data_IF_268646453485
#
_entry.id   IF_268646453485
#
_cell.length_a   1.000
_cell.length_b   1.000
_cell.length_c   1.000
_cell.angle_alpha   90.00
_cell.angle_beta   90.00
_cell.angle_gamma   90.00
#
_symmetry.space_group_name_H-M   'P 1'
#
loop_
_entity.id
_entity.type
_entity.pdbx_description
1 polymer ?
#
# COMPACT_ATOMS: atom_id res chain seq x y z
N UNK A 1 -32.81 -72.76 -16.78
CA UNK A 1 -32.45 -72.33 -18.34
C UNK A 1 -33.04 -70.74 -18.27
N UNK A 2 -32.05 -70.42 -18.31
CA UNK A 2 -30.95 -69.89 -18.82
C UNK A 2 -30.05 -68.60 -18.12
N UNK A 3 -28.42 -68.97 -18.33
CA UNK A 3 -27.87 -67.48 -17.75
C UNK A 3 -28.44 -65.90 -18.51
N UNK A 4 -27.81 -64.79 -17.84
CA UNK A 4 -26.87 -64.14 -18.08
C UNK A 4 -26.71 -63.13 -17.05
N UNK A 5 -25.12 -62.66 -17.40
CA UNK A 5 -24.45 -61.40 -16.49
C UNK A 5 -24.25 -60.35 -17.31
N UNK A 6 -24.51 -59.22 -16.86
CA UNK A 6 -23.98 -58.51 -17.85
C UNK A 6 -23.72 -57.09 -17.08
N UNK A 7 -23.29 -56.43 -16.54
CA UNK A 7 -21.96 -55.76 -16.36
C UNK A 7 -22.06 -54.73 -17.38
N UNK A 8 -21.00 -53.75 -16.72
CA UNK A 8 -20.73 -52.65 -17.40
C UNK A 8 -21.93 -51.16 -16.93
N UNK A 9 -21.47 -49.80 -16.64
CA UNK A 9 -20.36 -49.45 -16.76
C UNK A 9 -20.05 -48.70 -15.86
N UNK A 10 -18.06 -48.69 -15.64
CA UNK A 10 -17.81 -47.93 -14.94
C UNK A 10 -18.30 -46.03 -15.12
N UNK A 11 -18.37 -45.34 -14.42
CA UNK A 11 -18.14 -44.34 -14.41
C UNK A 11 -16.53 -43.80 -14.19
N UNK A 12 -16.09 -44.00 -15.31
CA UNK A 12 -14.79 -43.35 -15.62
C UNK A 12 -14.47 -41.59 -15.47
N UNK A 13 -14.42 -41.00 -14.40
CA UNK A 13 -14.77 -39.78 -14.27
C UNK A 13 -13.63 -39.29 -15.34
N UNK A 14 -14.30 -38.75 -16.36
CA UNK A 14 -13.19 -38.17 -17.10
C UNK A 14 -12.41 -36.76 -16.99
N UNK A 15 -10.91 -37.08 -15.94
CA UNK A 15 -10.29 -35.73 -15.67
C UNK A 15 -10.14 -35.62 -17.03
N UNK A 16 -11.11 -34.39 -17.70
CA UNK A 16 -10.62 -33.17 -18.50
C UNK A 16 -9.37 -33.21 -18.85
N UNK A 17 -8.08 -33.87 -19.04
CA UNK A 17 -6.55 -33.01 -19.35
C UNK A 17 -6.60 -31.86 -20.00
N UNK A 18 -6.36 -31.11 -19.38
CA UNK A 18 -6.19 -29.51 -20.19
C UNK A 18 -5.40 -29.44 -20.67
N UNK A 19 -5.44 -29.07 -22.01
CA UNK A 19 -4.07 -29.02 -23.05
C UNK A 19 -3.40 -27.83 -22.55
N UNK A 20 -2.40 -28.12 -22.74
CA UNK A 20 -0.91 -26.58 -22.92
C UNK A 20 -1.41 -25.44 -23.22
N UNK A 21 -2.27 -25.07 -23.86
CA UNK A 21 -2.84 -23.98 -23.90
C UNK A 21 -3.80 -23.51 -23.29
N UNK A 22 -5.12 -24.19 -22.79
CA UNK A 22 -6.08 -24.05 -21.55
C UNK A 22 -5.04 -23.57 -20.76
N UNK A 23 -4.41 -24.38 -19.89
CA UNK A 23 -3.49 -23.89 -18.91
C UNK A 23 -2.95 -22.93 -18.80
N UNK A 24 -1.94 -22.61 -20.16
CA UNK A 24 -1.79 -21.11 -20.43
C UNK A 24 -2.37 -20.07 -20.38
N UNK A 25 -3.83 -20.25 -20.69
CA UNK A 25 -4.91 -18.70 -20.79
C UNK A 25 -5.31 -19.04 -19.45
N UNK A 26 -5.17 -19.94 -18.71
CA UNK A 26 -6.22 -20.09 -17.13
C UNK A 26 -4.87 -18.61 -16.34
N UNK A 27 -4.00 -19.41 -16.62
CA UNK A 27 -2.79 -18.84 -15.59
C UNK A 27 -3.03 -17.54 -15.97
N UNK A 28 -2.94 -17.17 -17.79
CA UNK A 28 -2.91 -15.66 -17.67
C UNK A 28 -4.00 -14.55 -17.07
N UNK A 29 -5.32 -15.38 -17.45
CA UNK A 29 -6.47 -14.79 -17.06
C UNK A 29 -6.37 -14.14 -15.52
N UNK A 30 -5.67 -15.51 -14.48
CA UNK A 30 -5.62 -15.07 -13.05
C UNK A 30 -4.72 -13.92 -13.07
N UNK A 31 -3.37 -14.03 -13.62
CA UNK A 31 -2.31 -13.36 -13.70
C UNK A 31 -3.18 -11.61 -13.93
N UNK A 32 -3.78 -11.43 -14.70
CA UNK A 32 -4.69 -10.16 -15.22
C UNK A 32 -6.07 -10.01 -13.80
N UNK A 33 -6.37 -11.04 -13.39
CA UNK A 33 -7.51 -10.65 -12.19
C UNK A 33 -6.56 -10.15 -11.29
N UNK A 34 -5.47 -10.93 -10.97
CA UNK A 34 -4.86 -10.36 -9.27
C UNK A 34 -4.05 -8.75 -9.66
N UNK A 35 -4.18 -8.51 -10.79
CA UNK A 35 -3.72 -7.57 -11.10
C UNK A 35 -4.59 -6.28 -10.93
N UNK A 36 -6.04 -5.98 -11.39
CA UNK A 36 -6.96 -5.46 -11.12
C UNK A 36 -7.40 -5.59 -9.67
N UNK A 37 -7.44 -6.70 -9.09
CA UNK A 37 -7.78 -6.29 -7.67
C UNK A 37 -6.86 -5.35 -6.83
N UNK A 38 -5.44 -5.73 -7.27
CA UNK A 38 -4.64 -4.63 -6.77
C UNK A 38 -4.59 -3.54 -7.05
N UNK A 39 -4.68 -3.35 -8.61
CA UNK A 39 -4.61 -1.79 -8.83
C UNK A 39 -6.18 -0.92 -8.36
N UNK A 40 -7.25 -1.81 -8.04
CA UNK A 40 -8.53 -1.06 -7.18
C UNK A 40 -8.23 -0.71 -5.85
N UNK A 41 -7.69 -1.49 -4.96
CA UNK A 41 -6.76 -0.92 -3.83
C UNK A 41 -5.82 -0.03 -3.89
N UNK A 42 -4.45 -0.27 -4.99
CA UNK A 42 -4.00 1.04 -4.91
C UNK A 42 -3.92 2.47 -5.63
N UNK A 43 -5.38 2.35 -6.22
CA UNK A 43 -6.16 3.24 -6.78
C UNK A 43 -7.18 4.05 -5.67
N UNK A 44 -7.65 3.13 -4.85
CA UNK A 44 -8.23 3.79 -3.86
C UNK A 44 -7.42 4.34 -2.12
N UNK A 45 -6.87 3.50 -2.48
CA UNK A 45 -5.38 3.91 -1.79
C UNK A 45 -4.97 5.74 -2.24
N UNK A 46 -4.34 5.35 -3.28
CA UNK A 46 -4.40 7.08 -3.69
C UNK A 46 -5.07 7.99 -3.24
N UNK A 47 -6.66 7.71 -3.42
CA UNK A 47 -7.52 8.48 -2.99
C UNK A 47 -7.64 9.05 -2.23
N UNK A 48 -7.44 7.86 -0.99
CA UNK A 48 -7.55 8.20 0.56
C UNK A 48 -6.53 8.94 0.89
N UNK A 49 -5.10 8.77 0.79
CA UNK A 49 -3.92 9.54 0.59
C UNK A 49 -3.95 10.80 1.23
N UNK A 50 -4.31 11.27 -0.83
CA UNK A 50 -5.26 12.57 -0.94
C UNK A 50 -5.79 13.41 -0.19
N UNK A 51 -6.96 12.61 0.43
CA UNK A 51 -8.29 12.85 1.98
C UNK A 51 -7.38 13.15 2.75
N UNK A 52 -6.58 12.38 3.38
CA UNK A 52 -5.71 12.37 4.51
C UNK A 52 -6.38 11.22 5.30
N UNK A 53 -7.31 10.45 4.83
CA UNK A 53 -7.96 8.96 5.66
C UNK A 53 -6.70 8.03 5.87
N UNK A 54 -5.91 8.30 6.73
CA UNK A 54 -4.86 7.13 6.71
C UNK A 54 -4.94 6.06 7.65
N UNK A 55 -5.94 6.12 8.72
CA UNK A 55 -6.66 5.30 9.05
C UNK A 55 -7.03 4.16 8.12
N UNK A 56 -7.98 4.61 7.47
CA UNK A 56 -8.65 3.49 6.45
C UNK A 56 -7.78 2.78 5.50
N UNK A 57 -6.61 3.38 5.63
CA UNK A 57 -4.96 3.06 4.11
C UNK A 57 -4.88 1.97 5.21
N UNK A 58 -4.40 2.12 6.38
CA UNK A 58 -3.86 1.17 7.43
C UNK A 58 -4.50 -0.07 7.38
N UNK A 59 -6.29 -0.15 7.33
CA UNK A 59 -6.51 -1.05 8.10
C UNK A 59 -6.68 -2.17 6.66
N UNK A 60 -6.38 -1.74 5.42
CA UNK A 60 -6.64 -2.27 4.02
C UNK A 60 -4.99 -2.98 3.92
N UNK A 61 -3.73 -2.76 4.49
CA UNK A 61 -2.45 -3.42 4.26
C UNK A 61 -2.66 -5.14 4.63
N UNK A 62 -3.76 -5.88 5.10
CA UNK A 62 -3.28 -7.00 5.82
C UNK A 62 -4.36 -7.44 4.27
N UNK A 63 -5.28 -6.73 3.75
CA UNK A 63 -5.27 -7.12 2.46
C UNK A 63 -4.54 -7.22 1.79
N UNK A 64 -4.34 -6.15 1.19
CA UNK A 64 -3.02 -5.86 0.53
C UNK A 64 -2.30 -6.89 0.20
N UNK A 65 -2.00 -7.25 1.32
CA UNK A 65 -0.23 -7.82 1.69
C UNK A 65 -1.09 -9.46 1.43
N UNK A 66 -2.21 -9.90 1.14
CA UNK A 66 -2.78 -11.39 0.92
C UNK A 66 -2.86 -11.78 -0.98
N UNK A 67 -3.15 -9.76 -1.46
CA UNK A 67 -3.03 -10.07 -2.97
C UNK A 67 -1.46 -10.37 -3.50
N UNK A 68 -1.10 -9.42 -2.35
CA UNK A 68 0.51 -9.36 -2.88
C UNK A 68 1.45 -10.95 -3.14
N UNK A 69 1.31 -11.87 -2.01
CA UNK A 69 1.23 -13.26 -1.94
C UNK A 69 0.30 -14.01 -3.22
N UNK A 70 -0.57 -13.85 -3.29
CA UNK A 70 -1.19 -14.03 -4.72
C UNK A 70 -0.82 -13.95 -6.05
N UNK A 71 0.06 -12.86 -6.05
CA UNK A 71 0.37 -12.27 -7.27
C UNK A 71 1.65 -12.71 -7.53
N UNK A 72 2.61 -12.94 -6.01
CA UNK A 72 4.20 -13.58 -5.98
C UNK A 72 3.58 -14.93 -6.68
N UNK A 73 3.49 -15.61 -5.77
CA UNK A 73 2.51 -17.48 -6.44
C UNK A 73 2.24 -17.35 -7.41
N UNK A 74 1.30 -16.43 -7.98
CA UNK A 74 1.13 -16.60 -9.81
C UNK A 74 2.32 -16.63 -9.81
N UNK A 75 3.27 -15.68 -10.28
CA UNK A 75 4.26 -15.22 -11.00
C UNK A 75 5.17 -16.29 -10.56
N UNK A 76 5.76 -17.22 -9.78
CA UNK A 76 6.11 -18.43 -9.45
C UNK A 76 6.03 -19.29 -9.79
N UNK A 77 4.43 -19.46 -10.02
CA UNK A 77 3.76 -21.04 -10.87
C UNK A 77 3.93 -20.28 -12.36
N UNK A 78 4.20 -19.12 -13.14
CA UNK A 78 4.24 -19.23 -14.48
C UNK A 78 5.47 -19.56 -15.11
N UNK A 79 7.01 -18.53 -13.41
CA UNK A 79 8.01 -19.24 -13.96
C UNK A 79 8.23 -20.64 -13.82
N UNK A 80 7.75 -21.28 -13.64
CA UNK A 80 7.88 -23.03 -13.46
C UNK A 80 6.98 -23.38 -13.89
N UNK A 81 6.06 -22.76 -14.97
CA UNK A 81 5.60 -23.49 -16.55
C UNK A 81 6.17 -22.89 -17.61
N UNK A 82 7.13 -22.43 -17.54
CA UNK A 82 7.43 -21.80 -18.73
C UNK A 82 7.76 -22.11 -20.00
N UNK A 83 7.28 -23.35 -19.93
CA UNK A 83 7.17 -24.18 -21.53
C UNK A 83 5.71 -24.08 -22.29
N UNK A 84 4.72 -24.07 -21.10
CA UNK A 84 3.06 -23.69 -21.26
C UNK A 84 3.02 -22.64 -21.61
N UNK A 85 3.71 -21.47 -21.54
CA UNK A 85 3.59 -19.91 -21.97
C UNK A 85 4.50 -19.54 -23.36
N UNK A 86 5.13 -20.34 -23.14
CA UNK A 86 5.91 -20.76 -24.43
C UNK A 86 5.48 -21.25 -25.96
N UNK A 87 4.68 -21.68 -25.58
CA UNK A 87 3.69 -23.13 -26.49
C UNK A 87 2.37 -21.98 -26.39
N UNK A 88 2.21 -20.83 -25.89
CA UNK A 88 1.00 -20.56 -26.18
C UNK A 88 0.88 -19.64 -27.72
N UNK A 89 -0.02 -20.09 -28.48
CA UNK A 89 0.03 -19.42 -29.82
C UNK A 89 -0.33 -18.40 -30.31
N UNK A 90 -1.18 -17.81 -28.68
CA UNK A 90 -1.92 -16.49 -29.17
C UNK A 90 -1.59 -15.31 -28.77
N UNK A 91 -1.05 -14.20 -29.94
CA UNK A 91 0.25 -13.68 -29.42
C UNK A 91 -1.27 -11.84 -29.60
N UNK A 92 -2.36 -12.11 -28.92
CA UNK A 92 -3.26 -11.10 -28.56
C UNK A 92 -3.27 -11.33 -27.54
N UNK A 93 -3.40 -12.19 -26.78
CA UNK A 93 -2.82 -12.30 -25.37
C UNK A 93 -2.24 -12.06 -24.84
N UNK A 94 -0.92 -12.66 -25.26
CA UNK A 94 0.54 -11.78 -25.06
C UNK A 94 0.46 -10.26 -25.12
N UNK A 95 0.18 -9.93 -26.06
CA UNK A 95 0.39 -8.81 -26.23
C UNK A 95 -0.78 -7.84 -24.96
N UNK A 96 -2.13 -8.44 -24.76
CA UNK A 96 -3.08 -8.00 -23.70
C UNK A 96 -2.03 -7.77 -21.97
N UNK A 97 -1.31 -8.89 -21.81
CA UNK A 97 -0.98 -9.52 -20.50
C UNK A 97 0.32 -8.23 -20.49
N UNK A 98 0.61 -7.97 -21.61
CA UNK A 98 2.21 -6.97 -21.62
C UNK A 98 1.36 -5.71 -21.84
N UNK A 99 0.38 -5.34 -21.68
CA UNK A 99 -0.40 -3.68 -21.93
C UNK A 99 -0.76 -3.71 -20.64
N UNK A 100 -1.34 -4.89 -19.76
CA UNK A 100 -1.88 -5.13 -18.38
C UNK A 100 -0.81 -4.73 -17.34
N UNK A 101 0.45 -5.56 -17.61
CA UNK A 101 1.57 -5.45 -17.13
C UNK A 101 1.80 -3.66 -17.21
N UNK A 102 2.32 -2.99 -18.22
CA UNK A 102 2.51 -1.63 -17.88
C UNK A 102 1.82 -0.46 -17.33
N UNK A 103 0.51 -1.29 -17.65
CA UNK A 103 -0.74 -0.02 -16.63
C UNK A 103 -0.27 -0.07 -15.23
N UNK A 104 -0.54 -1.19 -14.67
CA UNK A 104 -0.43 -1.90 -13.22
C UNK A 104 0.96 -1.28 -12.65
N UNK A 105 2.34 -1.19 -13.70
CA UNK A 105 3.60 -0.58 -13.45
C UNK A 105 2.82 1.07 -13.00
N UNK A 106 2.42 1.70 -13.72
CA UNK A 106 2.18 3.23 -13.73
C UNK A 106 1.35 3.26 -12.38
N UNK A 107 0.09 2.41 -12.43
CA UNK A 107 -0.70 2.62 -11.03
C UNK A 107 0.17 2.23 -9.77
N UNK A 108 1.16 1.32 -9.39
CA UNK A 108 2.09 1.15 -8.63
C UNK A 108 3.29 2.51 -8.14
N UNK A 109 3.80 2.90 -9.34
CA UNK A 109 4.26 4.46 -9.41
C UNK A 109 3.79 5.37 -8.46
N UNK A 110 2.54 5.57 -9.09
CA UNK A 110 1.35 6.89 -8.54
C UNK A 110 0.86 6.91 -7.11
N UNK A 111 0.92 5.47 -6.84
CA UNK A 111 0.22 5.03 -5.53
C UNK A 111 1.81 5.89 -4.53
N UNK A 112 2.89 5.01 -4.80
CA UNK A 112 4.24 5.21 -4.61
C UNK A 112 4.56 7.03 -4.14
N UNK A 113 4.23 7.51 -5.14
CA UNK A 113 4.34 8.84 -4.88
C UNK A 113 2.93 9.48 -3.66
N UNK A 114 1.92 9.26 -4.04
CA UNK A 114 0.98 9.13 -3.33
C UNK A 114 1.71 8.83 -1.71
N UNK A 115 2.12 8.01 -1.43
CA UNK A 115 2.87 7.55 0.16
C UNK A 115 3.94 8.56 0.29
N UNK A 116 4.65 8.96 -0.30
CA UNK A 116 6.17 9.67 -0.37
C UNK A 116 4.96 11.09 -0.11
N UNK A 117 4.11 11.69 -0.28
CA UNK A 117 3.87 12.93 -0.82
C UNK A 117 3.29 13.29 0.98
N UNK A 118 2.22 12.37 1.38
CA UNK A 118 1.32 11.62 2.53
C UNK A 118 2.86 12.06 3.53
N UNK A 119 3.81 11.23 3.99
CA UNK A 119 4.92 10.81 4.16
C UNK A 119 5.11 12.48 4.69
N UNK A 120 5.31 13.01 4.15
CA UNK A 120 6.31 14.69 3.91
C UNK A 120 5.57 15.38 4.54
N UNK A 121 4.12 15.38 4.04
CA UNK A 121 2.82 15.95 4.80
C UNK A 121 2.80 15.88 6.09
N UNK A 122 2.52 14.57 6.46
CA UNK A 122 3.22 14.45 8.16
C UNK A 122 4.00 14.95 8.67
N UNK A 123 5.03 14.50 8.52
CA UNK A 123 6.70 15.27 8.85
C UNK A 123 6.55 16.83 9.12
N UNK A 124 6.38 17.54 7.45
CA UNK A 124 6.22 19.13 7.91
C UNK A 124 5.14 19.21 9.06
N UNK A 125 3.97 19.02 9.31
CA UNK A 125 2.90 18.79 10.40
C UNK A 125 3.37 18.43 11.82
N UNK A 126 4.00 17.34 12.12
CA UNK A 126 4.82 17.45 13.04
C UNK A 126 6.29 18.32 13.58
N UNK A 127 6.49 18.99 12.40
CA UNK A 127 7.57 19.80 12.84
C UNK A 127 7.19 21.44 13.08
N UNK A 128 6.09 21.54 12.63
CA UNK A 128 5.06 22.81 12.86
C UNK A 128 4.90 22.89 14.29
N UNK A 129 4.63 21.99 14.90
CA UNK A 129 3.24 21.11 16.18
C UNK A 129 4.54 21.43 17.09
N UNK A 130 5.99 21.12 16.87
CA UNK A 130 6.89 21.03 17.53
C UNK A 130 8.17 22.41 17.97
N UNK A 131 7.98 23.09 16.55
CA UNK A 131 8.11 24.43 16.95
C UNK A 131 7.04 25.57 17.63
N UNK A 132 5.96 24.84 17.33
CA UNK A 132 5.23 25.95 18.05
C UNK A 132 5.27 26.06 19.25
N UNK A 133 5.18 24.49 20.24
CA UNK A 133 5.53 24.52 21.42
C UNK A 133 7.04 24.56 22.11
N UNK A 134 7.95 24.82 21.43
CA UNK A 134 8.83 25.42 21.57
C UNK A 134 9.41 27.05 21.66
N UNK A 135 8.30 27.42 20.46
CA UNK A 135 8.29 29.15 20.79
C UNK A 135 7.90 29.57 21.80
N UNK A 136 6.62 28.82 22.24
CA UNK A 136 5.56 28.86 23.30
C UNK A 136 6.35 28.97 24.80
N UNK A 137 7.28 27.70 24.62
CA UNK A 137 7.84 27.13 26.42
C UNK A 137 9.25 28.40 26.40
N UNK A 138 10.15 28.91 24.88
CA UNK A 138 11.03 29.74 25.15
C UNK A 138 10.31 31.26 25.67
N UNK A 139 8.72 31.67 24.93
CA UNK A 139 8.19 33.19 25.53
C UNK A 139 7.73 33.24 26.55
N UNK A 140 7.36 31.89 27.58
CA UNK A 140 6.90 31.55 28.42
C UNK A 140 8.40 32.02 29.83
N UNK A 141 9.52 31.58 29.57
CA UNK A 141 11.04 31.53 30.02
C UNK A 141 11.50 33.07 29.97
N UNK A 142 10.86 33.96 28.94
CA UNK A 142 11.23 35.32 28.39
C UNK A 142 10.88 35.85 29.32
N UNK A 143 9.31 35.88 29.48
CA UNK A 143 8.41 36.49 30.04
C UNK A 143 8.89 36.38 31.60
N UNK A 144 9.15 35.15 32.36
CA UNK A 144 9.88 34.95 33.63
C UNK A 144 10.75 35.67 34.00
N UNK A 145 11.98 35.84 33.32
CA UNK A 145 13.01 36.28 33.14
C UNK A 145 12.48 37.85 33.30
N UNK A 146 11.60 38.27 32.17
CA UNK A 146 11.34 40.13 32.36
C UNK A 146 10.63 40.26 33.50
N UNK A 147 9.55 39.31 34.46
CA UNK A 147 8.57 39.59 35.31
C UNK A 147 9.78 39.88 36.86
N UNK A 148 11.18 38.67 36.95
CA UNK A 148 11.71 38.77 37.68
C UNK A 148 12.85 39.77 37.56
N UNK A 149 13.14 40.45 36.50
CA UNK A 149 14.29 41.79 36.30
C UNK A 149 13.23 42.91 36.97
N UNK A 150 12.29 42.86 36.76
CA UNK A 150 11.27 44.16 36.96
C UNK A 150 11.19 44.23 38.45
N UNK A 151 10.81 42.63 39.20
CA UNK A 151 11.06 43.04 40.41
C UNK A 151 12.27 43.06 41.41
N UNK A 152 13.37 42.79 40.69
CA UNK A 152 14.49 42.89 40.89
C UNK A 152 15.14 44.87 41.53
N UNK A 153 14.92 44.91 39.98
CA UNK A 153 15.34 46.53 39.37
C UNK A 153 14.18 47.73 39.98
N UNK A 154 12.64 47.04 40.72
CA UNK A 154 12.20 48.11 41.43
C UNK A 154 12.54 48.35 43.15
N UNK A 155 13.08 47.37 43.67
CA UNK A 155 13.57 47.36 45.15
C UNK A 155 15.11 47.96 45.31
N UNK A 156 15.57 47.70 44.23
CA UNK A 156 17.18 48.74 44.40
C UNK A 156 17.15 49.84 44.24
N UNK A 157 16.01 50.86 43.73
CA UNK A 157 15.76 51.71 43.65
C UNK A 157 15.14 52.96 44.56
N UNK A 158 14.90 52.13 45.63
CA UNK A 158 14.03 52.48 46.77
C UNK A 158 15.32 52.21 48.48
N UNK A 159 16.62 52.35 48.44
CA UNK A 159 17.20 52.35 48.97
C UNK A 159 18.67 53.26 49.44
N UNK A 160 18.32 54.77 48.22
CA UNK A 160 19.19 55.50 48.25
C UNK A 160 18.95 56.64 48.52
N UNK A 161 17.61 57.07 48.75
CA UNK A 161 17.80 58.48 49.25
C UNK A 161 17.52 58.60 50.99
N UNK A 162 18.11 58.48 52.13
CA UNK A 162 18.44 59.07 53.30
C UNK A 162 19.10 58.63 54.43
N UNK A 163 20.06 59.67 54.77
CA UNK A 163 20.55 60.10 55.94
C UNK A 163 22.06 60.82 55.79
N UNK A 164 21.85 62.14 55.69
CA UNK A 164 22.88 63.23 56.42
C UNK A 164 23.15 62.75 57.90
#
# INVERSE_FOLDING_TARGET
MTENIENTENKNSEIAESTPQAEAQALAEQLMSVMDNMEGFLSEETTLLQSGEFSTVAKQTEVKNNIVKQYEALLQEIASKKDVLKSMEDQKLKDKILARADNFSHVIRKNYYALQSASISAKRVTERITKAIQNKVQAEKQATYNAKGILNNGNAAAMTDGAY
#
